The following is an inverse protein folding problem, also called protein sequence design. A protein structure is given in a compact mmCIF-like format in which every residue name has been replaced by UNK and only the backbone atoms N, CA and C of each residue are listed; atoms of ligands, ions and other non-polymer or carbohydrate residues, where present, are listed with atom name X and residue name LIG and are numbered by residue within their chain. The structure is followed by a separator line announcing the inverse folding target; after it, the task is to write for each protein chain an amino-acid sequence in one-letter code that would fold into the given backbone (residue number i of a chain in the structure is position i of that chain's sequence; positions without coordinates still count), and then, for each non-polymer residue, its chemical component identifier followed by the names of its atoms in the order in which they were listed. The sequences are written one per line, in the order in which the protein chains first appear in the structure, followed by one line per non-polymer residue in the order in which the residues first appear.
data_IF_719961905353
#
_entry.id   IF_719961905353
#
_cell.length_a   1.000
_cell.length_b   1.000
_cell.length_c   1.000
_cell.angle_alpha   90.00
_cell.angle_beta   90.00
_cell.angle_gamma   90.00
#
_symmetry.space_group_name_H-M   'P 1'
#
loop_
_entity.id
_entity.type
_entity.pdbx_description
1 polymer ?
#
# COMPACT_ATOMS: atom_id res chain seq x y z
N UNK A 1 19.36 -18.39 36.93
CA UNK A 1 19.53 -18.68 36.54
C UNK A 1 18.67 -17.99 35.54
N UNK A 2 19.25 -17.83 35.96
CA UNK A 2 18.60 -17.74 35.35
C UNK A 2 18.16 -17.55 35.16
N UNK A 3 18.52 -16.97 35.35
CA UNK A 3 17.99 -17.05 34.54
C UNK A 3 17.75 -16.39 33.77
N UNK A 4 17.80 -16.64 34.87
CA UNK A 4 17.13 -16.41 34.35
C UNK A 4 17.21 -15.76 33.27
N UNK A 5 17.23 -15.81 33.63
CA UNK A 5 16.86 -15.51 32.94
C UNK A 5 16.77 -14.98 32.99
N UNK A 6 16.76 -14.92 32.84
CA UNK A 6 16.26 -14.95 32.46
C UNK A 6 15.71 -14.21 31.35
N UNK A 7 16.03 -14.50 32.04
CA UNK A 7 15.28 -14.13 31.37
C UNK A 7 15.13 -13.43 30.38
N UNK A 8 15.72 -13.32 31.47
CA UNK A 8 15.03 -12.67 30.78
C UNK A 8 15.08 -12.64 30.09
N UNK A 9 14.89 -12.79 30.53
CA UNK A 9 13.99 -12.23 29.65
C UNK A 9 14.07 -11.55 29.17
N UNK A 10 14.18 -11.61 29.83
CA UNK A 10 13.77 -11.96 28.78
C UNK A 10 13.21 -11.46 27.90
N UNK A 11 13.71 -11.19 28.68
CA UNK A 11 12.96 -11.66 27.40
C UNK A 11 12.40 -10.66 27.30
N UNK A 12 12.48 -10.41 27.59
CA UNK A 12 12.12 -9.98 26.23
C UNK A 12 11.51 -9.44 26.04
N UNK A 13 11.73 -9.59 26.32
CA UNK A 13 11.05 -9.15 26.09
C UNK A 13 10.39 -8.40 25.19
N UNK A 14 10.56 -8.67 25.45
CA UNK A 14 10.61 -8.04 24.96
C UNK A 14 10.67 -7.94 24.39
N UNK A 15 10.63 -7.91 24.43
CA UNK A 15 10.23 -7.52 23.50
C UNK A 15 10.67 -7.80 22.96
N UNK A 16 10.72 -7.57 23.28
CA UNK A 16 10.88 -8.06 22.22
C UNK A 16 10.69 -7.71 21.64
N UNK A 17 10.57 -8.25 21.60
CA UNK A 17 11.29 -8.69 20.73
C UNK A 17 11.00 -8.45 19.90
N UNK A 18 9.99 -8.61 20.68
CA UNK A 18 9.74 -9.80 19.76
C UNK A 18 9.90 -9.12 18.03
N UNK A 19 11.26 -10.16 17.59
CA UNK A 19 11.53 -9.44 16.54
C UNK A 19 10.49 -9.52 14.99
N UNK A 20 9.34 -9.91 15.72
CA UNK A 20 8.74 -10.12 14.56
C UNK A 20 7.97 -8.96 14.52
N UNK A 21 7.68 -8.09 15.40
CA UNK A 21 7.01 -6.72 15.36
C UNK A 21 7.97 -5.48 14.76
N UNK A 22 8.85 -5.88 14.78
CA UNK A 22 10.28 -5.05 14.11
C UNK A 22 9.93 -5.53 13.04
N UNK A 23 9.21 -6.52 12.08
CA UNK A 23 9.12 -6.82 11.27
C UNK A 23 8.50 -6.03 9.93
N UNK A 24 7.08 -6.02 10.95
CA UNK A 24 6.23 -5.61 10.26
C UNK A 24 5.54 -4.31 10.19
N UNK A 25 5.93 -3.91 9.14
CA UNK A 25 5.38 -2.39 8.79
C UNK A 25 4.43 -1.94 9.64
N UNK A 26 4.33 -0.29 10.30
CA UNK A 26 3.35 0.01 10.78
C UNK A 26 1.64 0.70 10.05
N UNK A 27 0.45 0.46 10.02
CA UNK A 27 -0.65 0.91 9.42
C UNK A 27 -1.41 1.38 9.47
N UNK A 28 -1.87 2.57 9.02
CA UNK A 28 -2.78 3.39 9.55
C UNK A 28 -4.21 3.02 8.57
N UNK A 29 -5.51 3.20 8.85
CA UNK A 29 -6.29 4.17 8.40
C UNK A 29 -6.57 5.72 7.91
N UNK A 30 -6.91 5.65 6.71
CA UNK A 30 -6.58 7.07 6.32
C UNK A 30 -8.00 6.84 4.96
N UNK A 31 -9.10 7.60 5.51
CA UNK A 31 -10.21 7.97 4.55
C UNK A 31 -9.91 8.83 3.61
N UNK A 32 -10.01 8.07 2.33
CA UNK A 32 -10.14 8.78 0.62
C UNK A 32 -10.59 10.10 0.76
N UNK A 33 -9.80 11.35 0.95
CA UNK A 33 -10.79 12.96 0.75
C UNK A 33 -11.17 13.04 -0.58
N UNK A 34 -10.81 12.87 -1.78
CA UNK A 34 -11.23 12.94 -2.93
C UNK A 34 -12.50 12.02 -3.11
N UNK A 35 -13.35 12.57 -3.92
CA UNK A 35 -14.57 11.62 -3.90
C UNK A 35 -14.44 10.87 -4.97
N UNK A 36 -15.57 9.47 -4.38
CA UNK A 36 -15.64 8.40 -5.27
C UNK A 36 -15.46 8.27 -6.56
N UNK A 37 -15.73 9.74 -7.52
CA UNK A 37 -16.31 9.52 -9.02
C UNK A 37 -15.09 10.75 -9.17
N UNK A 38 -14.04 10.94 -8.17
CA UNK A 38 -12.31 11.64 -9.20
C UNK A 38 -11.72 10.81 -9.02
N UNK A 39 -11.30 10.01 -9.98
CA UNK A 39 -10.44 9.51 -10.19
C UNK A 39 -8.83 10.24 -10.24
N UNK A 40 -8.95 10.97 -10.83
CA UNK A 40 -8.03 12.10 -10.98
C UNK A 40 -7.73 12.56 -10.07
N UNK A 41 -8.20 13.12 -8.84
CA UNK A 41 -8.23 13.56 -7.35
C UNK A 41 -8.08 12.51 -6.51
N UNK A 42 -8.35 11.25 -6.93
CA UNK A 42 -7.74 9.98 -5.80
C UNK A 42 -6.07 10.13 -6.42
N UNK A 43 -5.92 9.77 -7.84
CA UNK A 43 -4.79 9.60 -7.88
C UNK A 43 -3.83 10.39 -7.62
N UNK A 44 -3.63 11.95 -7.52
CA UNK A 44 -3.24 12.97 -7.40
C UNK A 44 -3.11 12.87 -5.70
N UNK A 45 -4.14 12.71 -4.71
CA UNK A 45 -4.32 12.54 -3.36
C UNK A 45 -3.12 11.10 -3.11
N UNK A 46 -3.65 10.04 -3.99
CA UNK A 46 -2.49 9.33 -3.19
C UNK A 46 -0.95 9.49 -3.77
N UNK A 47 -0.53 9.63 -4.76
CA UNK A 47 1.13 10.16 -5.17
C UNK A 47 1.37 11.17 -3.81
N UNK A 48 0.40 12.00 -3.00
CA UNK A 48 0.94 13.01 -2.13
C UNK A 48 1.17 12.43 -0.79
N UNK A 49 0.16 11.51 -0.67
CA UNK A 49 0.28 10.41 0.63
C UNK A 49 1.46 9.59 0.31
N UNK A 50 2.20 9.42 -0.25
CA UNK A 50 3.45 8.41 -0.89
C UNK A 50 4.12 9.31 -0.56
N UNK A 51 4.55 10.72 -1.09
CA UNK A 51 5.21 11.43 -0.50
C UNK A 51 5.20 11.54 0.66
N UNK A 52 4.35 11.47 1.85
CA UNK A 52 4.33 11.55 3.11
C UNK A 52 5.21 10.25 3.99
N UNK A 53 5.33 9.29 2.97
CA UNK A 53 5.67 8.13 3.85
C UNK A 53 4.35 7.16 4.15
N UNK A 54 3.29 7.67 3.51
CA UNK A 54 2.07 6.56 3.97
C UNK A 54 1.40 6.06 2.41
N UNK A 55 2.02 4.94 2.02
CA UNK A 55 1.84 3.90 1.14
C UNK A 55 0.39 3.31 0.86
N UNK A 56 -0.38 3.43 0.11
CA UNK A 56 -1.63 2.23 -0.16
C UNK A 56 -1.41 1.38 -0.11
N UNK A 57 -2.02 0.25 0.70
CA UNK A 57 -1.63 -1.36 0.59
C UNK A 57 -3.27 -2.01 0.01
N UNK A 58 -3.87 -1.47 1.00
CA UNK A 58 -5.55 -1.98 0.46
C UNK A 58 -6.37 -0.55 0.19
N UNK A 59 -7.83 -0.61 -0.07
CA UNK A 59 -8.22 0.51 0.28
C UNK A 59 -8.60 1.48 1.53
N UNK A 60 -8.40 2.09 1.77
CA UNK A 60 -8.69 3.02 2.72
C UNK A 60 -7.14 2.83 4.22
N UNK A 61 -6.27 1.70 3.95
CA UNK A 61 -5.05 1.11 4.79
C UNK A 61 -3.73 1.33 4.45
N UNK A 62 -2.96 2.14 4.83
CA UNK A 62 -1.81 2.78 4.32
C UNK A 62 -0.28 2.23 5.12
N UNK A 63 0.29 1.65 4.31
CA UNK A 63 1.39 1.64 5.10
C UNK A 63 2.62 2.83 5.41
N UNK A 64 3.12 3.19 6.97
CA UNK A 64 3.97 4.04 7.09
C UNK A 64 5.02 4.15 7.00
N UNK A 65 5.42 4.69 6.42
CA UNK A 65 7.61 4.10 6.10
C UNK A 65 8.04 5.63 5.55
N UNK A 66 9.09 5.41 4.44
CA UNK A 66 10.05 6.13 3.86
C UNK A 66 8.98 6.75 2.97
N UNK A 67 9.13 8.36 2.72
CA UNK A 67 8.33 8.67 1.41
C UNK A 67 9.27 8.47 0.61
N UNK A 68 7.90 8.31 -0.60
CA UNK A 68 8.03 7.74 -1.66
C UNK A 68 7.16 8.69 -3.34
N UNK A 69 8.39 8.80 -3.98
CA UNK A 69 7.95 9.25 -5.27
C UNK A 69 7.09 8.41 -6.34
N UNK A 70 6.06 8.38 -6.26
CA UNK A 70 5.45 7.45 -7.27
C UNK A 70 3.77 8.28 -7.42
N UNK A 71 3.40 7.30 -8.85
CA UNK A 71 2.44 7.78 -9.39
C UNK A 71 1.37 6.77 -9.41
N UNK A 72 -0.03 7.38 -9.34
CA UNK A 72 -1.34 6.01 -9.02
C UNK A 72 -1.90 6.13 -10.08
N UNK A 73 -2.61 5.48 -10.97
CA UNK A 73 -3.70 5.28 -12.05
C UNK A 73 -4.71 5.03 -11.66
N UNK A 74 -5.69 5.52 -11.71
CA UNK A 74 -7.01 4.80 -11.53
C UNK A 74 -7.70 4.14 -12.72
N UNK A 75 -7.90 2.87 -13.12
CA UNK A 75 -8.66 2.16 -14.17
C UNK A 75 -9.83 1.91 -14.11
N UNK A 76 -10.80 2.05 -14.91
CA UNK A 76 -12.44 1.18 -14.92
C UNK A 76 -11.86 -0.23 -14.89
N UNK A 77 -13.21 -0.50 -13.68
CA UNK A 77 -12.21 -2.03 -13.42
C UNK A 77 -14.01 -2.46 -14.65
N UNK A 78 -13.15 -3.87 -15.54
CA UNK A 78 -13.99 -4.38 -16.28
C UNK A 78 -14.92 -4.93 -15.87
N UNK A 79 -15.06 -6.02 -14.48
CA UNK A 79 -16.02 -6.64 -13.68
C UNK A 79 -16.03 -6.89 -12.64
N UNK A 80 -16.45 -7.55 -11.83
CA UNK A 80 -16.25 -7.49 -10.15
C UNK A 80 -15.33 -8.06 -9.65
N UNK A 81 -14.34 -8.63 -10.77
CA UNK A 81 -13.37 -9.63 -10.22
C UNK A 81 -11.86 -8.54 -10.30
N UNK A 82 -10.87 -9.01 -9.24
CA UNK A 82 -9.48 -8.55 -9.83
C UNK A 82 -8.45 -8.47 -10.79
N UNK A 83 -8.24 -7.56 -11.13
CA UNK A 83 -7.49 -7.74 -12.96
C UNK A 83 -6.82 -9.21 -12.85
N UNK A 84 -6.86 -10.06 -14.11
CA UNK A 84 -6.48 -11.05 -14.19
C UNK A 84 -4.91 -11.22 -14.35
N UNK A 85 -4.16 -12.43 -14.56
CA UNK A 85 -2.54 -12.15 -14.59
C UNK A 85 -1.99 -11.59 -15.95
N UNK A 86 -2.79 -11.58 -16.73
CA UNK A 86 -2.46 -11.28 -18.00
C UNK A 86 -2.32 -10.03 -18.13
N UNK A 87 -3.10 -9.12 -17.52
CA UNK A 87 -3.46 -7.59 -17.21
C UNK A 87 -2.43 -7.27 -16.71
N UNK A 88 -2.46 -7.88 -15.57
CA UNK A 88 -1.11 -7.66 -14.82
C UNK A 88 -0.09 -7.63 -14.89
N UNK A 89 0.88 -8.45 -15.66
CA UNK A 89 1.49 -8.61 -16.40
C UNK A 89 1.76 -7.10 -18.01
N UNK A 90 0.69 -6.95 -18.03
CA UNK A 90 0.77 -6.40 -19.48
C UNK A 90 0.84 -4.83 -18.39
N UNK A 91 0.50 -4.61 -17.08
CA UNK A 91 0.73 -3.43 -16.52
C UNK A 91 2.19 -3.44 -15.88
N UNK A 92 2.71 -4.50 -15.42
CA UNK A 92 4.01 -4.44 -14.80
C UNK A 92 4.89 -3.88 -16.20
N UNK A 93 4.94 -4.75 -17.06
CA UNK A 93 5.86 -3.99 -18.26
C UNK A 93 6.06 -2.59 -18.29
N UNK A 94 4.64 -1.78 -17.95
CA UNK A 94 5.09 -0.33 -18.17
C UNK A 94 5.23 -0.17 -16.88
N UNK A 95 5.62 -0.81 -15.69
CA UNK A 95 6.11 -0.54 -14.52
C UNK A 95 5.52 0.20 -13.53
N UNK A 96 3.68 -0.64 -13.64
CA UNK A 96 2.60 -0.81 -12.62
C UNK A 96 2.06 -1.72 -12.20
N UNK A 97 2.36 -1.48 -10.83
CA UNK A 97 1.40 -3.15 -9.97
C UNK A 97 0.43 -2.19 -9.77
N UNK A 98 -0.51 -3.51 -9.35
CA UNK A 98 -1.98 -3.22 -8.75
C UNK A 98 -1.51 -3.08 -7.53
N UNK A 99 -2.48 -2.78 -6.93
CA UNK A 99 -2.59 -2.18 -5.82
C UNK A 99 -4.23 -2.93 -5.13
N UNK A 100 -5.21 -2.14 -5.32
CA UNK A 100 -6.57 -2.85 -4.96
C UNK A 100 -7.32 -2.18 -5.66
N UNK A 101 -8.90 -2.43 -5.54
CA UNK A 101 -10.23 -1.56 -6.35
C UNK A 101 -10.22 -0.50 -4.98
N UNK A 102 -10.93 0.32 -5.42
CA UNK A 102 -11.67 1.27 -5.03
C UNK A 102 -12.54 0.70 -4.33
N UNK A 103 -13.37 0.75 -2.85
CA UNK A 103 -14.47 0.59 -2.37
C UNK A 103 -15.66 0.09 -3.12
N UNK A 104 -15.92 0.96 -3.95
CA UNK A 104 -17.07 0.33 -4.42
C UNK A 104 -17.25 -0.53 -6.19
N UNK A 105 -15.60 -0.48 -6.18
CA UNK A 105 -14.88 -1.61 -6.99
C UNK A 105 -15.30 -1.03 -8.33
N UNK A 106 -15.09 -0.02 -8.61
CA UNK A 106 -15.72 0.81 -9.66
C UNK A 106 -13.99 1.00 -10.72
N UNK A 107 -12.77 0.90 -9.88
CA UNK A 107 -11.65 1.70 -10.61
C UNK A 107 -10.84 0.21 -9.77
N UNK A 108 -9.84 -0.13 -10.71
CA UNK A 108 -8.48 -0.80 -10.28
C UNK A 108 -7.68 0.59 -10.14
N UNK A 109 -6.72 0.08 -8.95
CA UNK A 109 -5.62 1.24 -8.30
C UNK A 109 -4.12 0.71 -8.89
N UNK A 110 -3.58 1.39 -9.49
CA UNK A 110 -2.29 0.83 -9.96
C UNK A 110 -1.01 1.96 -9.61
N UNK A 111 -0.09 1.42 -9.21
CA UNK A 111 1.05 2.32 -8.47
C UNK A 111 2.09 1.86 -9.51
N UNK A 112 2.42 3.30 -9.86
CA UNK A 112 4.31 3.05 -10.32
C UNK A 112 4.57 3.76 -10.15
N UNK A 113 6.35 3.89 -10.36
CA UNK A 113 7.07 5.17 -10.47
C UNK A 113 6.92 6.30 -10.92
N UNK A 114 7.68 7.28 -10.33
CA UNK A 114 7.40 8.53 -11.28
C UNK A 114 7.67 8.62 -12.95
N UNK A 115 8.66 7.56 -13.19
CA UNK A 115 8.74 7.49 -14.89
C UNK A 115 7.90 6.62 -15.53
N UNK A 116 7.00 6.08 -15.09
CA UNK A 116 5.92 5.08 -15.60
C UNK A 116 5.25 5.96 -16.45
N UNK A 117 5.36 5.09 -17.35
CA UNK A 117 4.16 5.94 -18.68
C UNK A 117 2.71 6.08 -18.49
N UNK A 118 1.91 6.83 -18.78
CA UNK A 118 0.87 6.69 -18.77
C UNK A 118 0.18 5.05 -19.33
N UNK A 119 -0.71 4.63 -19.00
CA UNK A 119 -1.41 3.48 -19.60
C UNK A 119 -2.35 3.93 -20.57
#
# INVERSE_FOLDING_TARGET
MDEDLRETTELPESGGTAPNEENEPETKSIRFAPSAYDPRGIEQWLSERAAEGKLLLRYDDFVIGEPRDCRYHLEPAADDDDPDELLREKRARLGWEYVCRTKDGIFYIWRGDRTAPDI
#
